data_IF_677349753290
#
_entry.id   IF_677349753290
#
_cell.length_a   1.000
_cell.length_b   1.000
_cell.length_c   1.000
_cell.angle_alpha   90.00
_cell.angle_beta   90.00
_cell.angle_gamma   90.00
#
_symmetry.space_group_name_H-M   'P 1'
#
loop_
_entity.id
_entity.type
_entity.pdbx_description
1 polymer ?
#
# COMPACT_ATOMS: atom_id res chain seq x y z
N UNK A 1 10.33 -25.52 25.70
CA UNK A 1 10.06 -24.09 25.14
C UNK A 1 10.35 -22.98 26.45
N UNK A 2 11.99 -22.32 26.17
CA UNK A 2 11.99 -21.30 27.66
C UNK A 2 11.47 -20.11 27.71
N UNK A 3 11.17 -19.80 28.84
CA UNK A 3 10.02 -18.59 29.19
C UNK A 3 10.47 -17.73 29.21
N UNK A 4 11.77 -17.15 28.96
CA UNK A 4 12.72 -16.00 28.10
C UNK A 4 12.54 -16.02 26.62
N UNK A 5 12.72 -16.79 25.85
CA UNK A 5 12.05 -17.00 24.50
C UNK A 5 10.87 -16.77 24.05
N UNK A 6 9.72 -16.71 25.01
CA UNK A 6 8.14 -16.63 24.66
C UNK A 6 8.14 -14.75 25.51
N UNK A 7 9.03 -14.57 26.27
CA UNK A 7 8.77 -13.18 26.50
C UNK A 7 9.43 -12.04 25.41
N UNK A 8 10.40 -12.85 24.96
CA UNK A 8 11.10 -11.69 23.85
C UNK A 8 10.06 -12.03 23.10
N UNK A 9 9.40 -12.91 22.20
CA UNK A 9 8.35 -12.71 20.93
C UNK A 9 7.37 -11.91 21.41
N UNK A 10 6.97 -12.32 22.06
CA UNK A 10 5.54 -11.43 22.91
C UNK A 10 5.85 -9.53 22.49
N UNK A 11 7.02 -9.53 23.07
CA UNK A 11 7.40 -8.47 23.20
C UNK A 11 8.46 -7.66 21.63
N UNK A 12 8.20 -8.85 21.05
CA UNK A 12 8.76 -8.26 19.71
C UNK A 12 7.07 -8.30 18.65
N UNK A 13 6.13 -9.03 18.70
CA UNK A 13 5.23 -9.23 18.25
C UNK A 13 4.16 -7.54 18.99
N UNK A 14 4.24 -7.50 20.20
CA UNK A 14 3.41 -6.00 20.21
C UNK A 14 3.98 -4.71 19.97
N UNK A 15 5.24 -4.92 19.80
CA UNK A 15 6.57 -4.03 18.89
C UNK A 15 5.37 -3.93 17.65
N UNK A 16 5.76 -5.30 17.30
CA UNK A 16 5.14 -4.77 15.35
C UNK A 16 3.97 -4.55 15.37
N UNK A 17 2.76 -5.02 15.83
CA UNK A 17 0.98 -4.74 16.25
C UNK A 17 0.91 -3.49 16.49
N UNK A 18 1.44 -2.74 17.38
CA UNK A 18 1.55 -1.33 17.53
C UNK A 18 2.19 -0.16 16.56
N UNK A 19 3.40 -0.66 15.94
CA UNK A 19 3.63 0.27 14.82
C UNK A 19 3.09 -0.29 13.80
N UNK A 20 2.33 -1.57 13.44
CA UNK A 20 1.38 -1.35 12.09
C UNK A 20 0.16 -0.81 12.15
N UNK A 21 -0.45 -0.95 12.94
CA UNK A 21 -1.74 -0.04 14.09
C UNK A 21 -1.61 1.63 13.45
N UNK A 22 -0.35 2.21 14.11
CA UNK A 22 0.48 2.89 14.00
C UNK A 22 0.36 3.61 12.17
N UNK A 23 0.91 3.32 11.30
CA UNK A 23 1.20 3.41 10.10
C UNK A 23 -0.60 3.34 9.32
N UNK A 24 -1.09 2.16 9.60
CA UNK A 24 -2.55 2.19 9.66
C UNK A 24 -3.09 3.97 9.88
N UNK A 25 -3.30 4.17 11.15
CA UNK A 25 -3.56 4.97 11.59
C UNK A 25 -3.12 6.32 10.70
N UNK A 26 -2.04 6.22 10.41
CA UNK A 26 -1.31 7.61 10.17
C UNK A 26 -1.85 8.21 8.09
N UNK A 27 -1.92 6.63 7.84
CA UNK A 27 -2.44 6.52 6.23
C UNK A 27 -3.83 7.02 6.34
N UNK A 28 -4.60 6.31 7.21
CA UNK A 28 -6.43 7.14 7.45
C UNK A 28 -6.25 8.49 7.53
N UNK A 29 -5.93 9.17 9.03
CA UNK A 29 -5.62 10.46 8.70
C UNK A 29 -5.08 11.08 7.81
N UNK A 30 -4.19 10.50 7.21
CA UNK A 30 -3.42 11.29 5.71
C UNK A 30 -4.50 11.37 4.68
N UNK A 31 -4.99 10.13 4.75
CA UNK A 31 -5.51 10.17 3.29
C UNK A 31 -7.49 11.03 3.59
N UNK A 32 -7.33 11.29 4.85
CA UNK A 32 -8.72 11.59 5.28
C UNK A 32 -8.39 13.42 5.54
N UNK A 33 -7.31 13.77 5.25
CA UNK A 33 -7.31 15.54 5.61
C UNK A 33 -6.25 15.84 4.06
N UNK A 34 -5.34 15.27 3.66
CA UNK A 34 -4.36 15.29 2.77
C UNK A 34 -5.09 15.74 1.75
N UNK A 35 -5.94 15.13 0.90
CA UNK A 35 -6.73 15.41 -0.16
C UNK A 35 -7.59 17.10 0.05
N UNK A 36 -8.10 17.47 1.47
CA UNK A 36 -8.46 18.56 1.18
C UNK A 36 -7.63 19.46 1.33
N UNK A 37 -6.66 19.54 2.03
CA UNK A 37 -5.46 20.16 2.34
C UNK A 37 -4.93 20.77 0.26
N UNK A 38 -5.28 19.38 -0.23
CA UNK A 38 -4.54 19.69 -1.74
C UNK A 38 -5.25 20.68 -2.46
N UNK A 39 -6.66 20.27 -2.30
CA UNK A 39 -7.90 20.84 -2.85
C UNK A 39 -7.89 22.14 -2.63
N UNK A 40 -7.93 22.80 -1.26
CA UNK A 40 -7.87 24.29 -1.08
C UNK A 40 -6.70 24.62 -1.03
N UNK A 41 -5.37 24.29 -1.98
CA UNK A 41 -4.20 24.82 -2.52
C UNK A 41 -4.36 25.04 -3.79
N UNK A 42 -5.23 24.21 -4.19
CA UNK A 42 -4.44 23.94 -5.55
C UNK A 42 -6.09 23.44 -6.72
N UNK A 43 -5.98 23.64 -7.93
CA UNK A 43 -7.19 22.81 -8.87
C UNK A 43 -7.14 21.55 -9.13
N UNK A 44 -6.29 20.95 -8.43
CA UNK A 44 -5.82 19.49 -8.86
C UNK A 44 -6.90 18.22 -8.91
N UNK A 45 -7.98 18.34 -7.55
CA UNK A 45 -9.47 17.81 -7.66
C UNK A 45 -9.58 17.78 -8.89
N UNK A 46 -9.59 18.89 -9.31
CA UNK A 46 -11.03 19.12 -10.95
C UNK A 46 -10.22 18.48 -12.20
N UNK A 47 -8.90 18.28 -12.01
CA UNK A 47 -8.09 17.51 -12.96
C UNK A 47 -8.50 16.02 -13.25
N UNK A 48 -9.06 15.23 -13.74
CA UNK A 48 -9.10 13.48 -14.37
C UNK A 48 -7.68 13.53 -14.11
N UNK A 49 -7.29 11.89 -13.28
CA UNK A 49 -5.55 11.27 -12.98
C UNK A 49 -6.10 10.33 -13.92
N UNK A 50 -6.52 10.31 -14.84
CA UNK A 50 -7.07 8.90 -15.76
C UNK A 50 -6.02 8.35 -16.40
N UNK A 51 -4.77 7.15 -15.95
CA UNK A 51 -3.70 7.00 -16.77
C UNK A 51 -3.66 5.13 -17.45
N UNK A 52 -3.35 5.36 -18.29
CA UNK A 52 -2.93 3.87 -19.10
C UNK A 52 -4.57 3.31 -19.07
N UNK A 53 -5.47 3.64 -20.02
CA UNK A 53 -6.63 3.09 -20.37
C UNK A 53 -6.65 0.94 -21.04
N UNK A 54 -7.06 0.56 -19.90
CA UNK A 54 -7.26 -0.96 -20.67
C UNK A 54 -8.74 -1.21 -21.42
N UNK A 55 -8.48 -1.75 -22.01
CA UNK A 55 -9.83 -2.19 -22.29
C UNK A 55 -9.95 -3.84 -22.79
N UNK A 56 -10.71 -4.94 -21.71
CA UNK A 56 -10.53 -6.00 -22.38
C UNK A 56 -11.57 -6.63 -21.68
N UNK A 57 -12.62 -7.13 -22.51
CA UNK A 57 -13.47 -7.96 -22.79
C UNK A 57 -15.17 -6.09 -22.45
N UNK A 58 -15.76 -6.86 -21.23
CA UNK A 58 -16.44 -6.35 -20.25
C UNK A 58 -15.93 -5.21 -19.50
N UNK A 59 -14.41 -5.10 -19.20
CA UNK A 59 -13.87 -4.13 -18.76
C UNK A 59 -13.38 -2.87 -19.52
N UNK A 60 -13.61 -1.78 -19.58
CA UNK A 60 -12.98 -0.32 -19.98
C UNK A 60 -12.99 0.28 -18.95
N UNK A 61 -11.69 0.38 -18.40
CA UNK A 61 -11.25 1.58 -17.56
C UNK A 61 -9.86 2.06 -17.99
N UNK A 62 -9.30 2.56 -16.54
CA UNK A 62 -7.43 2.71 -16.48
C UNK A 62 -7.27 2.83 -15.43
N UNK A 63 -5.64 2.09 -15.29
CA UNK A 63 -4.87 1.43 -14.65
C UNK A 63 -5.16 1.97 -13.44
N UNK A 64 -4.86 3.36 -13.48
CA UNK A 64 -4.54 4.93 -12.91
C UNK A 64 -6.40 5.68 -12.63
N UNK A 65 -7.20 5.02 -12.27
CA UNK A 65 -8.57 5.76 -12.50
C UNK A 65 -9.05 6.42 -11.60
N UNK A 66 -8.59 7.60 -11.26
CA UNK A 66 -9.00 8.79 -10.21
C UNK A 66 -9.76 10.05 -10.96
N UNK A 67 -11.13 9.51 -11.72
CA UNK A 67 -12.34 10.76 -12.52
C UNK A 67 -12.25 12.02 -11.34
N UNK A 68 -12.78 12.97 -11.84
CA UNK A 68 -13.11 13.69 -11.19
C UNK A 68 -14.80 13.50 -10.52
N UNK A 69 -14.64 13.63 -9.05
CA UNK A 69 -15.77 13.28 -8.48
C UNK A 69 -16.83 14.15 -8.21
N UNK A 70 -16.32 15.97 -8.21
CA UNK A 70 -16.92 16.69 -8.07
C UNK A 70 -16.49 17.05 -6.10
N UNK A 71 -15.95 16.55 -5.47
CA UNK A 71 -15.16 16.44 -4.39
C UNK A 71 -13.95 16.27 -4.22
N UNK A 72 -13.32 16.47 -3.17
CA UNK A 72 -11.70 16.37 -3.02
C UNK A 72 -11.23 14.59 -2.74
N UNK A 73 -12.24 13.71 -3.39
CA UNK A 73 -12.11 12.16 -3.64
C UNK A 73 -11.59 12.03 -4.50
N UNK A 74 -11.89 12.64 -5.57
CA UNK A 74 -11.13 12.56 -6.82
C UNK A 74 -9.89 13.34 -7.49
N UNK A 75 -9.64 13.25 -9.00
CA UNK A 75 -8.81 13.81 -9.65
C UNK A 75 -7.79 13.59 -9.26
N UNK A 76 -6.85 14.55 -9.84
CA UNK A 76 -5.36 14.62 -9.74
C UNK A 76 -4.95 14.44 -8.13
N UNK A 77 -5.63 15.70 -7.31
CA UNK A 77 -5.14 16.09 -6.14
C UNK A 77 -5.72 15.04 -5.24
N UNK A 78 -6.77 13.91 -5.64
CA UNK A 78 -6.69 12.58 -4.25
C UNK A 78 -5.68 11.45 -5.14
N UNK A 79 -5.33 11.68 -6.29
CA UNK A 79 -4.01 10.44 -6.55
C UNK A 79 -2.48 10.73 -5.67
N UNK A 80 -2.56 12.44 -5.94
CA UNK A 80 -1.18 12.87 -5.17
C UNK A 80 -1.57 12.53 -3.46
N UNK A 81 -2.08 12.60 -3.13
CA UNK A 81 -2.91 12.51 -1.34
C UNK A 81 -2.36 11.15 -1.77
N UNK A 82 -2.63 10.27 -2.49
CA UNK A 82 -2.80 8.58 -1.93
C UNK A 82 -1.12 8.14 -2.16
N UNK A 83 -0.51 8.74 -3.49
CA UNK A 83 1.13 8.35 -3.49
C UNK A 83 1.42 9.06 -2.53
N UNK A 84 1.59 10.28 -1.87
CA UNK A 84 2.15 10.96 -0.15
C UNK A 84 2.10 9.47 0.36
N UNK A 85 0.78 9.58 1.06
CA UNK A 85 0.30 8.41 1.77
C UNK A 85 0.81 7.88 1.86
N UNK A 86 0.96 6.86 0.92
CA UNK A 86 1.85 5.45 0.25
C UNK A 86 3.02 5.45 1.22
N UNK A 87 4.01 6.91 0.01
CA UNK A 87 5.62 7.04 0.38
C UNK A 87 5.57 6.97 1.38
N UNK A 88 5.03 8.16 2.79
CA UNK A 88 5.34 7.73 3.94
C UNK A 88 5.10 6.66 4.70
N UNK A 89 4.21 6.33 4.54
CA UNK A 89 3.46 4.38 4.59
C UNK A 89 5.09 3.74 4.53
N UNK A 90 5.57 3.79 3.30
CA UNK A 90 6.69 2.82 3.12
C UNK A 90 7.84 3.38 4.04
N UNK A 91 8.29 4.75 4.06
CA UNK A 91 9.76 5.16 5.07
C UNK A 91 9.34 4.62 6.26
N UNK A 92 7.86 4.29 6.77
CA UNK A 92 7.93 3.90 8.39
C UNK A 92 8.00 2.18 8.32
N UNK A 93 7.51 1.61 6.82
CA UNK A 93 7.86 -0.15 7.04
C UNK A 93 8.59 -0.16 6.39
N UNK A 94 9.66 0.38 5.93
CA UNK A 94 11.10 -0.19 5.62
C UNK A 94 12.32 -0.24 7.01
N UNK A 95 12.17 0.79 7.99
CA UNK A 95 13.02 0.60 9.29
C UNK A 95 12.06 -1.14 10.24
N UNK A 96 11.36 -1.03 9.94
CA UNK A 96 10.28 -2.20 10.42
C UNK A 96 10.48 -3.58 9.77
N UNK A 97 10.68 -3.81 8.90
CA UNK A 97 10.81 -4.53 7.98
C UNK A 97 12.15 -5.05 8.29
N UNK A 98 13.40 -4.09 8.16
CA UNK A 98 14.72 -4.15 8.06
C UNK A 98 15.15 -4.63 9.65
N UNK A 99 14.61 -4.13 10.72
CA UNK A 99 15.09 -3.61 12.01
C UNK A 99 14.62 -4.54 13.12
N UNK A 100 13.43 -4.98 12.78
CA UNK A 100 12.26 -5.53 13.68
C UNK A 100 12.08 -7.33 13.26
N UNK A 101 11.39 -7.21 11.44
CA UNK A 101 10.88 -8.23 11.23
C UNK A 101 12.24 -9.31 11.04
N UNK A 102 12.85 -8.93 9.66
CA UNK A 102 13.91 -9.77 8.90
C UNK A 102 15.57 -9.65 9.91
N UNK A 103 15.43 -8.19 10.82
CA UNK A 103 16.63 -8.39 11.54
C UNK A 103 18.03 -8.09 10.52
N UNK A 104 17.99 -7.40 9.49
CA UNK A 104 18.96 -7.45 8.52
C UNK A 104 20.03 -6.87 8.69
N UNK A 105 21.49 -7.25 8.79
CA UNK A 105 22.92 -6.05 9.10
C UNK A 105 23.15 -5.83 7.51
N UNK A 106 22.84 -6.02 6.42
CA UNK A 106 23.10 -5.86 5.20
C UNK A 106 23.44 -4.24 4.87
N UNK A 107 23.61 -3.79 3.57
CA UNK A 107 24.01 -2.58 3.36
C UNK A 107 22.66 -1.83 2.96
N UNK A 108 22.16 -0.92 4.15
CA UNK A 108 20.96 0.01 3.74
C UNK A 108 20.92 0.59 2.71
N UNK A 109 21.99 1.04 1.80
CA UNK A 109 21.18 1.59 0.29
C UNK A 109 21.00 0.83 -0.53
N UNK A 110 21.50 -0.57 -0.45
CA UNK A 110 21.40 -1.54 -1.32
C UNK A 110 19.92 -1.74 -1.20
N UNK A 111 19.55 -2.11 0.23
CA UNK A 111 17.97 -2.49 0.57
C UNK A 111 17.09 -1.09 0.24
N UNK A 112 17.30 -0.72 0.94
CA UNK A 112 16.28 1.14 0.28
C UNK A 112 16.30 1.03 -0.97
N UNK A 113 17.11 1.11 -2.07
CA UNK A 113 16.68 0.96 -3.51
C UNK A 113 15.98 0.00 -4.05
N UNK A 114 16.51 -1.15 -3.39
CA UNK A 114 15.76 -2.36 -3.79
C UNK A 114 14.08 -2.55 -3.16
N UNK A 115 13.80 -1.63 -1.87
CA UNK A 115 12.77 -2.02 -1.76
C UNK A 115 11.81 -0.59 -2.01
N UNK A 116 12.28 0.56 -2.82
CA UNK A 116 11.81 1.67 -3.69
C UNK A 116 10.83 0.33 -4.78
N UNK A 117 12.28 -0.03 -5.36
CA UNK A 117 11.90 -0.59 -6.57
C UNK A 117 10.76 -1.28 -6.69
N UNK A 118 11.06 -2.41 -5.47
CA UNK A 118 9.64 -3.81 -5.22
C UNK A 118 8.17 -2.62 -4.81
N UNK A 119 8.44 -1.79 -4.12
CA UNK A 119 7.18 -0.77 -3.70
C UNK A 119 6.42 0.00 -4.96
N UNK A 120 7.32 0.51 -5.95
CA UNK A 120 6.83 0.83 -7.28
C UNK A 120 6.41 -0.25 -8.27
N UNK A 121 6.48 -1.40 -8.44
CA UNK A 121 6.30 -2.64 -9.33
C UNK A 121 5.05 -3.02 -8.31
N UNK A 122 5.10 -3.26 -7.03
CA UNK A 122 3.69 -3.66 -6.84
C UNK A 122 2.61 -2.66 -6.93
N UNK A 123 2.88 -1.58 -6.36
CA UNK A 123 2.10 -0.72 -6.59
C UNK A 123 1.29 -0.65 -8.05
N UNK A 124 2.14 -0.81 -8.94
CA UNK A 124 1.58 -0.59 -10.64
C UNK A 124 0.94 -2.06 -10.54
N UNK A 125 1.27 -2.93 -10.29
CA UNK A 125 0.70 -4.49 -10.46
C UNK A 125 -0.74 -4.67 -9.45
N UNK A 126 -0.74 -3.97 -8.70
CA UNK A 126 -1.90 -3.69 -7.42
C UNK A 126 -3.11 -3.14 -8.11
N UNK A 127 -2.47 -2.07 -9.25
CA UNK A 127 -3.25 -0.70 -9.82
C UNK A 127 -3.72 -1.73 -11.40
N UNK A 128 -3.36 -2.15 -12.05
CA UNK A 128 -3.41 -3.69 -12.80
C UNK A 128 -4.46 -4.66 -12.38
N UNK A 129 -4.04 -4.86 -11.38
CA UNK A 129 -4.87 -6.10 -11.05
C UNK A 129 -6.55 -5.29 -10.74
N UNK A 130 -6.73 -4.15 -9.83
CA UNK A 130 -7.68 -3.12 -9.63
C UNK A 130 -8.55 -2.77 -10.73
N UNK A 131 -7.48 -2.59 -11.57
CA UNK A 131 -8.50 -1.90 -13.19
C UNK A 131 -9.17 -2.88 -13.48
N UNK A 132 -9.03 -4.54 -13.16
CA UNK A 132 -9.50 -5.60 -14.13
C UNK A 132 -10.73 -6.01 -13.05
N UNK A 133 -10.42 -6.20 -11.75
CA UNK A 133 -11.55 -6.75 -11.44
C UNK A 133 -12.56 -6.35 -10.11
N UNK A 134 -12.10 -4.95 -9.86
CA UNK A 134 -12.95 -3.64 -9.37
C UNK A 134 -14.32 -3.42 -10.19
N UNK A 135 -13.72 -3.11 -11.20
CA UNK A 135 -15.05 -2.74 -12.51
C UNK A 135 -16.02 -4.04 -12.48
N UNK A 136 -15.87 -5.29 -12.65
CA UNK A 136 -16.54 -6.85 -12.74
C UNK A 136 -17.04 -6.75 -11.38
N UNK A 137 -16.80 -6.57 -10.34
CA UNK A 137 -17.10 -6.73 -8.90
C UNK A 137 -18.28 -5.34 -8.79
N UNK A 138 -18.46 -4.07 -9.33
CA UNK A 138 -19.16 -3.24 -9.55
C UNK A 138 -20.36 -3.56 -10.21
N UNK A 139 -20.19 -4.53 -11.11
CA UNK A 139 -21.23 -4.78 -11.97
C UNK A 139 -22.11 -5.72 -11.27
N UNK A 140 -21.45 -6.63 -10.40
CA UNK A 140 -22.44 -7.88 -9.96
C UNK A 140 -22.38 -8.07 -8.19
N UNK A 141 -22.18 -6.91 -7.55
CA UNK A 141 -22.23 -6.82 -5.98
C UNK A 141 -22.43 -5.47 -5.86
N UNK A 142 -23.14 -5.67 -4.30
CA UNK A 142 -23.30 -4.76 -4.01
C UNK A 142 -22.51 -3.81 -3.32
N UNK A 143 -22.61 -2.52 -2.92
CA UNK A 143 -21.28 -1.75 -2.32
C UNK A 143 -20.28 -2.13 -1.02
N UNK A 144 -21.18 -2.47 -0.22
CA UNK A 144 -20.55 -3.48 0.99
C UNK A 144 -19.99 -4.44 0.42
N UNK A 145 -20.51 -5.39 -0.16
CA UNK A 145 -20.01 -6.64 -0.32
C UNK A 145 -18.45 -6.41 -1.02
N UNK A 146 -18.74 -5.44 -2.50
CA UNK A 146 -17.31 -5.32 -3.02
C UNK A 146 -16.34 -4.77 -2.40
N UNK A 147 -16.30 -3.73 -1.31
CA UNK A 147 -15.34 -2.98 -0.91
C UNK A 147 -14.46 -3.89 -0.12
N UNK A 148 -15.43 -5.09 0.83
CA UNK A 148 -14.85 -6.09 1.60
C UNK A 148 -13.59 -6.94 0.67
N UNK A 149 -14.53 -7.48 -0.26
CA UNK A 149 -13.78 -7.69 -1.51
C UNK A 149 -12.33 -7.12 -1.83
N UNK A 150 -12.49 -5.81 -2.12
CA UNK A 150 -11.49 -5.05 -2.41
C UNK A 150 -10.22 -5.28 -1.41
N UNK A 151 -10.76 -4.73 -0.36
CA UNK A 151 -10.04 -5.23 1.42
C UNK A 151 -9.37 -6.34 1.03
N UNK A 152 -9.77 -7.35 0.92
CA UNK A 152 -8.91 -8.45 1.41
C UNK A 152 -8.19 -8.99 0.24
N UNK A 153 -8.71 -8.60 -1.25
CA UNK A 153 -7.65 -9.13 -2.31
C UNK A 153 -6.27 -7.91 -2.32
N UNK A 154 -6.33 -6.83 -2.01
CA UNK A 154 -5.15 -5.98 -1.81
C UNK A 154 -4.75 -6.38 -0.76
N UNK A 155 -5.26 -6.76 0.70
CA UNK A 155 -4.17 -7.53 1.24
C UNK A 155 -3.46 -8.69 1.09
N UNK A 156 -4.57 -9.61 0.62
CA UNK A 156 -3.83 -10.76 0.11
C UNK A 156 -2.66 -10.66 -0.96
N UNK A 157 -3.16 -9.75 -1.90
CA UNK A 157 -2.10 -10.10 -2.80
C UNK A 157 -0.95 -9.43 -2.38
N UNK A 158 -0.54 -8.51 -1.91
CA UNK A 158 0.11 -7.76 -1.01
C UNK A 158 0.94 -8.46 -0.62
N UNK A 159 0.23 -9.65 0.74
CA UNK A 159 1.05 -10.25 1.17
C UNK A 159 1.75 -11.40 0.19
N UNK A 160 1.38 -11.97 -0.38
CA UNK A 160 1.90 -12.64 -1.83
C UNK A 160 3.08 -11.97 -2.08
N UNK A 161 2.45 -10.94 -2.58
CA UNK A 161 3.93 -10.55 -3.64
C UNK A 161 4.87 -9.88 -3.11
N UNK A 162 4.61 -8.98 -1.46
CA UNK A 162 5.67 -8.33 -0.58
C UNK A 162 6.34 -9.84 0.23
N UNK A 163 5.60 -10.59 0.40
CA UNK A 163 6.70 -11.71 1.69
C UNK A 163 7.79 -12.61 0.71
N UNK A 164 7.66 -12.95 -0.87
CA UNK A 164 8.66 -13.41 -1.31
C UNK A 164 10.01 -11.84 -2.15
N UNK A 165 9.41 -10.89 -2.01
CA UNK A 165 10.85 -10.01 -2.51
C UNK A 165 11.00 -9.37 -1.29
N UNK A 166 10.56 -9.04 -0.17
CA UNK A 166 11.44 -8.60 1.01
C UNK A 166 11.83 -9.41 1.87
N UNK A 167 11.58 -10.76 1.50
CA UNK A 167 12.52 -12.33 1.81
C UNK A 167 14.12 -12.15 1.04
N UNK A 168 13.79 -11.26 -0.22
CA UNK A 168 15.02 -11.20 -0.95
C UNK A 168 15.69 -10.13 -0.67
N UNK A 169 15.17 -9.06 -0.54
CA UNK A 169 15.81 -7.45 -0.05
C UNK A 169 16.62 -7.38 1.38
N UNK A 170 15.88 -8.68 2.35
CA UNK A 170 16.25 -8.36 3.82
C UNK A 170 16.72 -9.56 4.00
N UNK A 171 17.65 -10.80 3.13
CA UNK A 171 18.06 -11.28 3.74
C UNK A 171 18.57 -11.53 5.32
N UNK A 172 17.78 -12.79 5.79
CA UNK A 172 17.80 -12.58 7.36
C UNK A 172 19.19 -13.29 7.35
N UNK A 173 19.91 -12.92 8.91
CA UNK A 173 21.60 -13.96 8.96
C UNK A 173 20.61 -15.02 9.72
N UNK A 174 21.15 -16.14 8.86
CA UNK A 174 21.13 -17.38 9.69
C UNK A 174 22.04 -17.11 10.46
N UNK A 175 21.55 -17.39 11.85
CA UNK A 175 22.30 -17.48 13.24
C UNK A 175 22.93 -18.86 13.00
N UNK A 176 23.84 -19.48 12.63
CA UNK A 176 24.91 -20.29 12.85
C UNK A 176 24.92 -20.33 14.49
#
# INVERSE_FOLDING_TARGET
MNREKIKKLLFQFVKFYLFSLLVTLLQYLLLTFLPTIINNNTDWCSVPCQLFRVKLGIVDTYIFNYPVTGDETGGMGYFAAFAITLFIAQCVNFPMQRNVTFKSHGNVWYQAMWYVIAFVAITVVCSVLMSIYVPICKQFLEPAVYNILITVINGGVQMVIYFPVYKIIFPEVESD
#
